data_IF_864866233220
#
_entry.id   IF_864866233220
#
_cell.length_a   1.000
_cell.length_b   1.000
_cell.length_c   1.000
_cell.angle_alpha   90.00
_cell.angle_beta   90.00
_cell.angle_gamma   90.00
#
_symmetry.space_group_name_H-M   'P 1'
#
loop_
_entity.id
_entity.type
_entity.pdbx_description
1 polymer ?
#
# COMPACT_ATOMS: atom_id res chain seq x y z
N UNK A 1 -51.31 16.21 53.75
CA UNK A 1 -50.29 16.23 52.44
C UNK A 1 -49.69 14.89 52.37
N UNK A 2 -49.53 14.21 52.07
CA UNK A 2 -48.73 13.34 51.93
C UNK A 2 -47.80 13.21 50.54
N UNK A 3 -46.33 13.17 50.39
CA UNK A 3 -45.71 13.47 49.36
C UNK A 3 -46.12 12.64 48.70
N UNK A 4 -46.10 12.57 47.46
CA UNK A 4 -46.31 10.92 46.08
C UNK A 4 -45.22 10.39 46.40
N UNK A 5 -45.01 8.72 46.51
CA UNK A 5 -44.12 7.86 46.74
C UNK A 5 -44.30 7.71 45.08
N UNK A 6 -44.71 7.95 44.69
CA UNK A 6 -44.61 7.35 42.85
C UNK A 6 -43.67 8.63 42.10
N UNK A 7 -43.64 9.55 42.81
CA UNK A 7 -42.95 10.67 42.48
C UNK A 7 -41.76 10.51 42.37
N UNK A 8 -41.51 9.83 43.66
CA UNK A 8 -39.79 9.62 43.92
C UNK A 8 -39.43 8.90 43.26
N UNK A 9 -40.06 7.74 43.40
CA UNK A 9 -39.86 6.28 42.29
C UNK A 9 -39.42 6.83 40.98
N UNK A 10 -40.48 7.87 40.45
CA UNK A 10 -40.14 7.63 38.39
C UNK A 10 -39.14 8.63 38.48
N UNK A 11 -38.96 9.77 39.44
CA UNK A 11 -37.70 10.71 39.19
C UNK A 11 -36.13 9.63 39.19
N UNK A 12 -36.00 8.75 40.49
CA UNK A 12 -35.09 8.25 41.01
C UNK A 12 -34.40 6.93 39.61
N UNK A 13 -35.58 6.55 39.46
CA UNK A 13 -35.37 5.47 38.22
C UNK A 13 -35.54 6.06 37.04
N UNK A 14 -35.61 7.61 36.89
CA UNK A 14 -35.19 8.25 35.36
C UNK A 14 -34.02 8.43 35.23
N UNK A 15 -33.59 8.64 36.34
CA UNK A 15 -32.05 9.45 36.55
C UNK A 15 -30.90 8.48 36.72
N UNK A 16 -31.47 7.22 37.08
CA UNK A 16 -30.87 5.86 36.90
C UNK A 16 -30.42 5.38 36.04
N UNK A 17 -31.72 5.69 34.73
CA UNK A 17 -32.05 4.86 33.36
C UNK A 17 -31.15 6.16 32.52
N UNK A 18 -30.85 7.67 32.89
CA UNK A 18 -30.27 7.66 32.17
C UNK A 18 -28.35 7.82 31.99
N UNK A 19 -28.01 7.76 33.53
CA UNK A 19 -26.61 7.58 33.60
C UNK A 19 -26.29 6.33 33.16
N UNK A 20 -26.95 5.18 32.99
CA UNK A 20 -26.76 4.06 32.75
C UNK A 20 -26.26 4.16 31.09
N UNK A 21 -27.78 4.96 30.70
CA UNK A 21 -27.34 4.69 29.17
C UNK A 21 -26.20 6.19 28.58
N UNK A 22 -25.76 7.25 29.34
CA UNK A 22 -24.83 7.94 28.85
C UNK A 22 -23.61 6.71 29.19
N UNK A 23 -23.24 6.30 30.20
CA UNK A 23 -22.73 5.17 30.35
C UNK A 23 -22.28 4.27 28.98
N UNK A 24 -23.07 3.69 29.01
CA UNK A 24 -22.84 2.37 27.89
C UNK A 24 -22.94 3.33 26.73
N UNK A 25 -23.26 4.67 26.18
CA UNK A 25 -23.24 5.33 25.09
C UNK A 25 -22.15 5.54 24.91
N UNK A 26 -20.93 5.97 26.23
CA UNK A 26 -19.77 6.48 26.17
C UNK A 26 -18.97 5.59 25.95
N UNK A 27 -19.33 4.48 26.64
CA UNK A 27 -18.35 3.18 26.03
C UNK A 27 -18.11 2.58 24.79
N UNK A 28 -19.44 2.60 24.10
CA UNK A 28 -20.01 2.12 22.75
C UNK A 28 -19.14 3.23 21.52
N UNK A 29 -19.17 4.19 21.92
CA UNK A 29 -18.49 5.83 21.41
C UNK A 29 -16.99 5.64 21.57
N UNK A 30 -16.19 4.83 22.74
CA UNK A 30 -15.40 5.39 22.57
C UNK A 30 -14.64 3.81 22.03
N UNK A 31 -15.28 2.90 21.69
CA UNK A 31 -14.68 2.04 21.20
C UNK A 31 -14.80 1.95 19.90
N UNK A 32 -16.04 2.64 19.35
CA UNK A 32 -16.02 3.23 17.72
C UNK A 32 -14.81 4.22 17.65
N UNK A 33 -14.50 4.95 18.43
CA UNK A 33 -13.72 5.86 18.04
C UNK A 33 -11.75 5.27 17.71
N UNK A 34 -11.93 4.72 18.96
CA UNK A 34 -10.58 3.94 18.96
C UNK A 34 -10.41 3.07 17.38
N UNK A 35 -11.59 2.22 17.27
CA UNK A 35 -11.15 1.49 15.91
C UNK A 35 -11.05 2.79 14.51
N UNK A 36 -12.14 3.39 14.61
CA UNK A 36 -11.75 4.16 13.54
C UNK A 36 -10.08 5.07 13.02
N UNK A 37 -10.00 5.76 14.67
CA UNK A 37 -8.60 5.76 14.85
C UNK A 37 -7.01 4.78 14.47
N UNK A 38 -7.38 3.58 14.41
CA UNK A 38 -6.50 2.70 14.49
C UNK A 38 -6.30 2.65 13.17
N UNK A 39 -7.29 2.48 12.10
CA UNK A 39 -8.01 2.13 10.77
C UNK A 39 -7.54 3.36 9.73
N UNK A 40 -7.90 4.87 10.56
CA UNK A 40 -6.87 6.27 9.89
C UNK A 40 -5.54 6.45 9.51
N UNK A 41 -5.29 5.52 11.16
CA UNK A 41 -3.79 5.63 10.52
C UNK A 41 -3.21 4.14 9.69
N UNK A 42 -3.53 3.58 9.78
CA UNK A 42 -3.31 2.36 8.89
C UNK A 42 -3.49 2.70 7.68
N UNK A 43 -4.73 3.46 7.57
CA UNK A 43 -4.48 4.06 5.63
C UNK A 43 -3.42 5.29 5.61
N UNK A 44 -3.30 5.82 6.26
CA UNK A 44 -2.41 6.82 6.29
C UNK A 44 -0.89 6.44 6.29
N UNK A 45 -0.23 4.93 7.04
CA UNK A 45 0.84 4.66 6.50
C UNK A 45 0.74 4.00 5.24
N UNK A 46 -0.10 3.29 5.11
CA UNK A 46 -0.58 2.36 3.58
C UNK A 46 -0.10 3.61 2.26
N UNK A 47 -0.53 4.88 2.55
CA UNK A 47 -0.64 5.69 1.66
C UNK A 47 0.61 6.36 1.37
N UNK A 48 1.33 6.28 2.68
CA UNK A 48 2.76 6.92 2.58
C UNK A 48 3.39 5.82 1.91
N UNK A 49 3.37 4.40 2.04
CA UNK A 49 4.16 3.58 1.49
C UNK A 49 3.95 3.36 -0.22
N UNK A 50 3.02 4.06 -0.65
CA UNK A 50 2.71 4.13 -2.24
C UNK A 50 3.14 5.25 -2.88
N UNK A 51 2.76 6.54 -2.06
CA UNK A 51 3.48 7.41 -2.04
C UNK A 51 5.09 7.53 -2.27
N UNK A 52 5.51 7.00 -1.28
CA UNK A 52 7.07 6.57 -1.68
C UNK A 52 7.45 5.65 -2.56
N UNK A 53 6.93 4.68 -2.39
CA UNK A 53 7.30 3.45 -3.80
C UNK A 53 7.24 4.72 -4.97
N UNK A 54 6.46 5.34 -5.35
CA UNK A 54 6.62 6.32 -6.80
C UNK A 54 7.53 7.48 -6.51
N UNK A 55 8.33 7.66 -5.72
CA UNK A 55 9.26 8.86 -5.69
C UNK A 55 10.90 8.03 -5.71
N UNK A 56 10.84 6.84 -4.87
CA UNK A 56 11.93 6.21 -5.02
C UNK A 56 12.19 5.81 -6.78
N UNK A 57 10.96 5.05 -7.49
CA UNK A 57 11.08 4.84 -9.00
C UNK A 57 11.36 5.86 -9.86
N UNK A 58 10.84 7.18 -9.18
CA UNK A 58 10.93 8.26 -10.18
C UNK A 58 12.84 8.42 -10.22
N UNK A 59 13.01 8.24 -8.57
CA UNK A 59 14.64 8.45 -8.41
C UNK A 59 15.82 7.66 -9.04
N UNK A 60 15.49 6.50 -9.08
CA UNK A 60 15.81 5.15 -9.67
C UNK A 60 16.38 5.64 -10.91
N UNK A 61 15.05 6.07 -11.71
CA UNK A 61 15.18 6.75 -12.80
C UNK A 61 16.32 7.28 -13.73
N UNK A 62 16.00 8.86 -12.42
CA UNK A 62 17.45 9.48 -12.35
C UNK A 62 18.69 9.36 -12.21
N UNK A 63 18.31 8.05 -10.98
CA UNK A 63 19.89 7.95 -10.82
C UNK A 63 20.45 7.19 -12.12
N UNK A 64 19.89 6.40 -12.96
CA UNK A 64 20.35 5.06 -14.05
C UNK A 64 20.86 6.33 -15.21
N UNK A 65 19.83 7.59 -15.12
CA UNK A 65 20.25 8.23 -16.37
C UNK A 65 20.95 9.55 -16.06
N UNK A 66 21.00 10.21 -15.05
CA UNK A 66 21.73 11.09 -14.52
C UNK A 66 22.91 11.02 -13.58
N UNK A 67 22.82 9.85 -12.67
CA UNK A 67 23.78 9.47 -11.99
C UNK A 67 23.03 10.48 -10.20
N UNK A 68 22.02 10.74 -10.36
CA UNK A 68 21.33 11.51 -9.22
C UNK A 68 21.36 10.49 -8.19
N UNK A 69 21.86 11.10 -7.09
CA UNK A 69 22.17 10.32 -5.31
C UNK A 69 19.71 10.00 -5.21
N UNK A 70 19.72 8.91 -4.66
CA UNK A 70 18.70 8.37 -4.14
C UNK A 70 18.55 8.40 -2.64
N UNK A 71 17.74 9.72 -2.45
CA UNK A 71 17.56 9.63 -1.19
C UNK A 71 16.19 8.38 -0.69
N UNK A 72 16.93 7.83 0.61
CA UNK A 72 15.98 6.63 0.91
C UNK A 72 15.18 6.80 2.12
N UNK A 73 15.71 7.86 3.02
CA UNK A 73 15.49 8.10 3.98
C UNK A 73 13.52 8.49 4.35
N UNK A 74 13.10 9.02 3.39
CA UNK A 74 11.60 9.31 3.61
C UNK A 74 10.83 7.76 3.42
N UNK A 75 11.35 7.18 2.90
CA UNK A 75 11.12 5.61 2.35
C UNK A 75 10.84 4.75 3.63
N UNK A 76 12.59 5.03 4.31
CA UNK A 76 12.56 3.79 5.81
C UNK A 76 11.24 4.65 6.81
N UNK A 77 11.42 5.47 6.80
CA UNK A 77 10.42 6.09 8.02
C UNK A 77 8.83 5.71 7.42
N UNK A 78 8.51 5.61 5.97
CA UNK A 78 7.17 4.72 5.73
C UNK A 78 7.04 3.61 6.44
N UNK A 79 8.35 3.15 6.02
CA UNK A 79 8.48 1.32 6.66
C UNK A 79 8.49 1.50 7.77
N UNK A 80 9.17 2.41 8.51
CA UNK A 80 9.18 2.79 10.57
C UNK A 80 7.70 2.93 10.58
N UNK A 81 6.89 3.64 9.89
CA UNK A 81 5.13 3.79 10.26
C UNK A 81 4.59 2.67 10.62
N UNK A 82 4.71 2.15 8.80
CA UNK A 82 3.98 0.55 8.64
C UNK A 82 4.08 -0.61 9.67
N UNK A 83 5.18 -0.80 10.30
CA UNK A 83 5.69 -1.55 11.48
C UNK A 83 5.37 -1.46 12.51
N UNK A 84 4.72 0.01 12.84
CA UNK A 84 4.43 0.33 13.90
C UNK A 84 2.23 0.16 14.06
N UNK A 85 1.79 0.57 13.14
CA UNK A 85 0.43 0.01 12.97
C UNK A 85 0.02 -1.01 12.24
N UNK A 86 0.62 -1.17 11.13
CA UNK A 86 0.24 -1.87 10.17
C UNK A 86 0.06 -3.99 10.80
N UNK A 87 -1.01 -4.47 9.73
CA UNK A 87 -1.13 -6.13 10.50
C UNK A 87 -0.05 -6.61 9.60
N UNK A 88 0.63 -7.68 10.56
CA UNK A 88 1.73 -8.99 9.71
C UNK A 88 1.67 -8.96 8.47
N UNK A 89 0.44 -9.36 7.88
CA UNK A 89 0.24 -9.12 6.54
C UNK A 89 0.64 -8.52 5.36
N UNK A 90 0.37 -7.02 6.18
CA UNK A 90 1.01 -5.95 5.38
C UNK A 90 2.18 -5.44 6.14
N UNK A 91 2.41 -5.34 6.80
CA UNK A 91 4.03 -5.25 7.27
C UNK A 91 5.03 -6.45 6.25
N UNK A 92 4.58 -7.56 5.84
CA UNK A 92 5.16 -8.21 5.08
C UNK A 92 5.02 -7.79 3.94
N UNK A 93 4.30 -7.67 3.14
CA UNK A 93 3.98 -7.60 1.92
C UNK A 93 4.91 -6.20 1.38
N UNK A 94 4.55 -4.75 2.87
CA UNK A 94 5.83 -3.67 2.52
C UNK A 94 7.39 -3.85 2.46
N UNK A 95 7.52 -5.02 3.11
CA UNK A 95 9.26 -5.45 3.33
C UNK A 95 9.18 -6.52 2.02
N UNK A 96 8.05 -7.16 1.50
CA UNK A 96 8.42 -7.46 -0.19
C UNK A 96 8.87 -6.38 -1.13
N UNK A 97 8.12 -5.15 -0.65
CA UNK A 97 8.23 -3.87 -1.61
C UNK A 97 9.97 -3.56 -1.37
N UNK A 98 9.99 -3.38 -0.52
CA UNK A 98 11.57 -2.90 -0.35
C UNK A 98 12.60 -3.61 -0.40
N UNK A 99 12.21 -4.93 -0.60
CA UNK A 99 13.32 -6.22 -0.81
C UNK A 99 13.77 -5.90 -2.27
N UNK A 100 11.95 -5.86 -3.30
CA UNK A 100 11.84 -5.66 -4.47
C UNK A 100 12.60 -4.21 -5.19
N UNK A 101 12.56 -3.45 -4.74
CA UNK A 101 12.81 -1.98 -5.27
C UNK A 101 14.53 -2.15 -4.45
N UNK A 102 15.18 -2.64 -3.19
CA UNK A 102 16.58 -2.80 -2.95
C UNK A 102 17.25 -3.62 -4.24
N UNK A 103 16.74 -4.81 -4.63
CA UNK A 103 17.20 -5.34 -6.04
C UNK A 103 17.15 -4.64 -7.27
N UNK A 104 16.45 -4.24 -7.40
CA UNK A 104 15.96 -3.15 -9.04
C UNK A 104 16.95 -1.66 -8.52
N UNK A 105 17.65 -1.52 -7.45
CA UNK A 105 18.33 -0.03 -6.79
C UNK A 105 19.90 -0.53 -7.34
N UNK A 106 20.26 -1.89 -6.76
CA UNK A 106 21.78 -2.42 -6.69
C UNK A 106 21.75 -2.24 -8.24
N UNK A 107 20.98 -2.83 -9.19
CA UNK A 107 21.83 -2.80 -11.01
C UNK A 107 21.41 -1.26 -11.46
N UNK A 108 20.99 -0.39 -10.60
CA UNK A 108 20.91 0.77 -11.82
C UNK A 108 21.80 1.60 -10.80
N UNK A 109 22.06 1.91 -9.49
CA UNK A 109 23.38 2.35 -8.85
C UNK A 109 24.34 2.02 -9.41
N UNK A 110 24.72 0.71 -9.80
CA UNK A 110 25.95 0.48 -9.91
C UNK A 110 26.08 0.45 -11.72
N UNK A 111 25.27 1.22 -12.45
CA UNK A 111 24.89 0.78 -13.86
C UNK A 111 25.12 -0.07 -14.42
N UNK A 112 24.32 -1.37 -13.94
CA UNK A 112 24.73 -2.81 -14.46
C UNK A 112 23.49 -3.10 -15.60
N UNK A 113 22.13 -2.12 -15.45
CA UNK A 113 20.99 -2.41 -16.31
C UNK A 113 21.60 -1.57 -17.71
N UNK A 114 21.84 -2.37 -18.84
CA UNK A 114 22.65 -2.15 -20.13
C UNK A 114 21.51 -1.25 -21.01
N UNK A 115 20.21 -1.15 -20.62
CA UNK A 115 19.34 -0.87 -21.53
C UNK A 115 17.69 -0.24 -21.16
N UNK A 116 17.47 0.05 -21.89
CA UNK A 116 15.56 0.53 -21.50
C UNK A 116 14.70 -0.37 -21.45
N UNK A 117 15.57 -1.54 -21.86
CA UNK A 117 14.24 -3.11 -21.51
C UNK A 117 14.47 -3.45 -20.37
N UNK A 118 15.72 -3.49 -20.05
CA UNK A 118 16.09 -4.14 -18.48
C UNK A 118 15.23 -3.12 -17.29
N UNK A 119 15.14 -1.65 -17.68
CA UNK A 119 14.61 -0.49 -16.77
C UNK A 119 12.90 -0.43 -16.87
N UNK A 120 12.45 -1.42 -18.28
CA UNK A 120 11.05 -1.94 -18.29
C UNK A 120 10.67 -3.30 -17.19
N UNK A 121 11.69 -4.08 -17.47
CA UNK A 121 11.53 -5.30 -16.43
C UNK A 121 10.93 -5.10 -15.06
N UNK A 122 12.27 -3.83 -14.40
CA UNK A 122 12.80 -4.01 -13.12
C UNK A 122 11.40 -2.97 -12.70
N UNK A 123 10.90 -1.97 -13.66
CA UNK A 123 9.96 -1.31 -13.07
C UNK A 123 8.48 -2.28 -13.18
N UNK A 124 8.45 -2.75 -14.04
CA UNK A 124 6.89 -4.35 -13.76
C UNK A 124 7.24 -4.94 -12.57
N UNK A 125 8.72 -5.33 -12.75
CA UNK A 125 8.58 -5.91 -10.86
C UNK A 125 8.57 -5.21 -9.71
N UNK A 126 8.75 -3.64 -9.61
CA UNK A 126 8.42 -2.92 -8.59
C UNK A 126 6.88 -2.78 -8.60
N UNK A 127 6.30 -2.52 -9.69
CA UNK A 127 4.86 -2.14 -9.84
C UNK A 127 4.33 -3.30 -9.52
N UNK A 128 4.44 -4.48 -9.91
CA UNK A 128 4.03 -5.56 -9.34
C UNK A 128 4.06 -6.11 -7.56
N UNK A 129 5.13 -5.64 -7.30
CA UNK A 129 5.26 -5.66 -5.65
C UNK A 129 3.91 -4.59 -5.44
N UNK A 130 4.11 -3.69 -5.53
CA UNK A 130 3.25 -2.55 -5.26
C UNK A 130 1.75 -2.72 -5.59
N UNK A 131 1.23 -3.58 -6.57
CA UNK A 131 0.01 -3.75 -6.51
C UNK A 131 -0.38 -4.93 -5.59
N UNK A 132 0.40 -6.17 -5.43
CA UNK A 132 0.35 -6.84 -4.25
C UNK A 132 0.57 -6.26 -2.74
N UNK A 133 1.35 -4.92 -2.50
CA UNK A 133 0.99 -4.18 -1.19
C UNK A 133 -0.28 -3.68 -0.98
N UNK A 134 -0.89 -3.14 -2.40
CA UNK A 134 -2.27 -1.93 -2.20
C UNK A 134 -3.39 -3.39 -2.31
N UNK A 135 -3.36 -4.23 -2.73
CA UNK A 135 -4.18 -5.51 -2.76
C UNK A 135 -4.10 -6.12 -1.04
N UNK A 136 -2.96 -6.24 -0.46
CA UNK A 136 -3.12 -6.77 0.93
C UNK A 136 -3.56 -5.47 1.85
N UNK A 137 -3.31 -4.51 1.73
CA UNK A 137 -4.18 -2.88 2.43
C UNK A 137 -5.71 -3.19 1.99
N UNK A 138 -5.77 -3.16 1.13
CA UNK A 138 -7.21 -2.97 0.63
C UNK A 138 -8.09 -4.30 0.97
N UNK A 139 -7.49 -5.20 1.12
CA UNK A 139 -8.19 -6.26 1.87
C UNK A 139 -8.31 -6.34 3.35
N UNK A 140 -6.87 -5.74 3.55
CA UNK A 140 -7.14 -6.17 5.61
C UNK A 140 -7.93 -5.04 5.93
N UNK A 141 -8.27 -3.56 5.32
CA UNK A 141 -8.94 -2.44 5.90
C UNK A 141 -10.27 -3.15 5.71
N UNK A 142 -10.81 -3.68 4.47
CA UNK A 142 -12.17 -4.28 3.99
C UNK A 142 -12.22 -5.32 3.28
N UNK A 143 -12.25 -6.55 3.82
CA UNK A 143 -11.97 -8.02 3.50
C UNK A 143 -13.31 -7.97 2.13
N UNK A 144 -14.32 -7.69 2.38
CA UNK A 144 -15.40 -7.28 1.11
C UNK A 144 -15.22 -6.67 -0.14
N UNK A 145 -13.73 -6.00 -0.33
CA UNK A 145 -13.23 -5.60 -1.89
C UNK A 145 -12.82 -6.82 -2.45
N UNK A 146 -13.11 -6.74 -3.89
CA UNK A 146 -12.65 -7.21 -4.95
C UNK A 146 -11.07 -6.86 -4.91
N UNK A 147 -9.97 -7.88 -5.53
CA UNK A 147 -8.90 -7.24 -6.09
C UNK A 147 -8.76 -6.51 -7.27
N UNK A 148 -7.90 -5.54 -7.12
CA UNK A 148 -7.28 -4.70 -8.02
C UNK A 148 -6.33 -5.43 -9.23
N UNK A 149 -6.56 -5.36 -10.59
CA UNK A 149 -5.74 -6.20 -11.38
C UNK A 149 -4.72 -5.62 -12.40
N UNK A 150 -4.90 -4.00 -12.14
CA UNK A 150 -3.89 -2.88 -12.88
C UNK A 150 -3.39 -2.20 -11.51
N UNK A 151 -2.42 -1.49 -11.57
CA UNK A 151 -1.64 -0.62 -11.18
C UNK A 151 -2.01 0.99 -11.18
N UNK A 152 -2.09 1.41 -10.34
CA UNK A 152 -2.32 3.26 -10.35
C UNK A 152 -2.29 3.96 -11.15
N UNK A 153 -0.94 3.53 -11.93
CA UNK A 153 -0.16 3.76 -13.22
C UNK A 153 -0.31 3.04 -14.01
N UNK A 154 -1.20 2.78 -14.64
CA UNK A 154 -1.26 2.55 -16.57
C UNK A 154 -0.13 2.95 -16.79
N UNK A 155 1.28 2.43 -17.55
CA UNK A 155 2.12 3.08 -18.06
C UNK A 155 1.95 2.19 -19.36
N UNK A 156 1.99 1.83 -20.27
CA UNK A 156 2.20 0.94 -21.62
C UNK A 156 3.01 0.30 -21.02
N UNK A 157 3.00 -1.40 -21.24
CA UNK A 157 4.18 -2.33 -21.15
C UNK A 157 5.26 -1.88 -22.50
N UNK A 158 6.28 -1.84 -22.09
CA UNK A 158 7.42 -1.69 -23.48
C UNK A 158 6.92 -2.82 -24.31
N UNK A 159 7.05 -2.46 -25.87
CA UNK A 159 6.71 -3.78 -26.74
C UNK A 159 7.88 -4.65 -26.53
N UNK A 160 8.18 -5.47 -25.93
CA UNK A 160 8.86 -6.72 -25.90
C UNK A 160 9.50 -6.73 -27.54
N UNK A 161 10.75 -6.00 -27.71
CA UNK A 161 11.04 -6.55 -29.14
C UNK A 161 11.32 -8.10 -29.89
N UNK A 162 9.81 -8.34 -30.21
CA UNK A 162 10.28 -9.41 -30.92
C UNK A 162 11.82 -10.02 -31.51
N UNK A 163 12.67 -11.40 -30.99
CA UNK A 163 13.56 -11.50 -31.38
C UNK A 163 13.47 -10.93 -33.08
N UNK A 164 15.05 -11.27 -33.88
CA UNK A 164 14.96 -11.12 -35.30
C UNK A 164 13.94 -12.01 -35.63
N UNK A 165 13.80 -12.03 -36.78
CA UNK A 165 12.59 -13.16 -37.15
C UNK A 165 13.93 -13.73 -37.98
N UNK A 166 14.00 -15.01 -38.47
CA UNK A 166 14.60 -15.91 -39.19
C UNK A 166 14.71 -15.53 -40.54
N UNK A 167 15.51 -14.54 -41.16
CA UNK A 167 15.69 -13.64 -42.61
C UNK A 167 15.95 -15.43 -43.50
N UNK A 168 15.21 -15.45 -44.46
CA UNK A 168 14.87 -16.76 -45.30
C UNK A 168 15.62 -17.73 -45.29
N UNK A 169 15.46 -18.89 -45.03
CA UNK A 169 15.95 -19.95 -46.31
C UNK A 169 15.93 -20.08 -47.08
N UNK A 170 16.44 -19.39 -48.23
CA UNK A 170 16.69 -19.48 -49.77
C UNK A 170 16.23 -20.96 -49.74
N UNK A 171 15.58 -20.92 -50.26
CA UNK A 171 14.71 -22.27 -51.67
C UNK A 171 15.76 -22.54 -52.36
N UNK A 172 16.02 -23.52 -52.52
CA UNK A 172 17.88 -24.20 -53.59
C UNK A 172 17.20 -24.10 -55.17
N UNK A 173 17.34 -23.51 -55.74
CA UNK A 173 17.05 -23.54 -57.63
C UNK A 173 17.26 -25.24 -57.99
N UNK A 174 16.45 -26.20 -58.56
CA UNK A 174 16.74 -27.17 -59.01
C UNK A 174 16.87 -26.50 -60.41
N UNK A 175 17.86 -27.34 -60.98
CA UNK A 175 18.44 -27.71 -62.60
C UNK A 175 17.97 -29.25 -62.59
#
# INVERSE_FOLDING_TARGET
MSPDWATTITTVGGVAAALIGVVAGSLLTSRSERTHWARDKQIAACSAIVAESTRIQLALRRAWKLGDPVDWVPWNVALGTIWLVGSPAVVDAAARVDEVFWDCSDQFIRQVAPDEQSWGEARDRMETARLHFINTARLHIDPQRSRLTQVPVSRPPQPRLAGPEPEGAGAPDAA
#
